data_IF_689065559539
#
_entry.id   IF_689065559539
#
_cell.length_a   1.000
_cell.length_b   1.000
_cell.length_c   1.000
_cell.angle_alpha   90.00
_cell.angle_beta   90.00
_cell.angle_gamma   90.00
#
_symmetry.space_group_name_H-M   'P 1'
#
loop_
_entity.id
_entity.type
_entity.pdbx_description
1 polymer ?
#
# COMPACT_ATOMS: atom_id res chain seq x y z
N UNK A 1 -0.48 -4.09 1.65
CA UNK A 1 -1.05 -3.69 0.78
C UNK A 1 -0.42 -3.20 -0.51
N UNK A 2 0.26 -1.67 -0.12
CA UNK A 2 0.73 -0.77 -1.07
C UNK A 2 2.17 -1.46 -1.65
N UNK A 3 2.80 -2.63 -0.59
CA UNK A 3 4.09 -3.06 -1.18
C UNK A 3 3.94 -3.92 -2.37
N UNK A 4 2.28 -4.53 -2.40
CA UNK A 4 1.72 -5.61 -2.94
C UNK A 4 2.05 -4.50 -4.70
N UNK A 5 1.53 -3.75 -5.08
CA UNK A 5 1.10 -3.14 -5.62
C UNK A 5 2.68 -2.11 -6.45
N UNK A 6 3.62 -1.75 -5.68
CA UNK A 6 4.63 -1.14 -5.58
C UNK A 6 5.95 -2.11 -5.92
N UNK A 7 5.54 -3.21 -5.93
CA UNK A 7 6.50 -4.63 -5.38
C UNK A 7 8.02 -4.09 -4.73
N UNK A 8 7.78 -2.87 -3.85
CA UNK A 8 8.89 -2.14 -3.03
C UNK A 8 8.54 -2.34 -1.72
N UNK A 9 9.31 -1.93 -0.68
CA UNK A 9 8.57 -1.66 0.64
C UNK A 9 8.79 -0.17 0.98
N UNK A 10 7.74 0.54 1.69
CA UNK A 10 7.24 1.99 1.88
C UNK A 10 9.02 2.83 2.39
N UNK A 11 8.94 3.81 1.80
CA UNK A 11 10.20 4.54 2.31
C UNK A 11 11.72 3.80 2.66
N UNK A 12 12.08 2.65 1.54
CA UNK A 12 13.08 2.43 1.46
C UNK A 12 14.44 2.82 1.35
N UNK A 13 14.05 4.15 0.70
CA UNK A 13 15.33 4.85 1.03
C UNK A 13 15.63 5.59 1.54
N UNK A 14 15.02 6.04 2.83
CA UNK A 14 15.39 6.65 4.02
C UNK A 14 15.09 6.42 5.42
N UNK A 15 15.94 6.84 6.69
CA UNK A 15 15.89 6.63 7.73
C UNK A 15 14.30 6.35 8.22
N UNK A 16 14.27 5.21 9.36
CA UNK A 16 13.02 5.10 9.85
C UNK A 16 12.78 6.21 11.32
N UNK A 17 13.23 7.49 11.01
CA UNK A 17 13.05 8.21 12.36
C UNK A 17 12.67 8.94 12.73
N UNK A 18 12.31 9.94 13.84
CA UNK A 18 11.13 10.84 14.45
C UNK A 18 10.60 11.69 12.98
N UNK A 19 11.96 11.80 12.27
CA UNK A 19 11.17 13.11 10.82
C UNK A 19 10.15 11.91 10.32
N UNK A 20 10.43 11.25 9.83
CA UNK A 20 9.61 9.98 9.36
C UNK A 20 8.40 10.08 9.76
N UNK A 21 8.29 9.66 10.90
CA UNK A 21 7.25 9.42 11.83
C UNK A 21 6.22 10.81 12.02
N UNK A 22 7.06 11.82 12.51
CA UNK A 22 6.46 13.24 12.32
C UNK A 22 5.42 13.32 11.04
N UNK A 23 6.18 13.03 9.72
CA UNK A 23 5.33 13.22 8.38
C UNK A 23 4.35 12.67 7.94
N UNK A 24 4.45 11.69 8.66
CA UNK A 24 3.45 10.65 8.27
C UNK A 24 2.38 11.05 9.40
N UNK A 25 2.33 10.85 10.60
CA UNK A 25 1.50 11.74 11.28
C UNK A 25 1.11 13.15 10.91
N UNK A 26 1.22 14.14 10.39
CA UNK A 26 0.76 14.45 9.55
C UNK A 26 0.46 14.86 8.32
N UNK A 27 0.30 13.65 7.73
CA UNK A 27 -0.72 12.66 6.70
C UNK A 27 0.23 13.07 5.52
N UNK A 28 1.59 12.51 5.45
CA UNK A 28 2.59 11.71 4.58
C UNK A 28 1.81 10.41 4.42
N UNK A 29 1.88 9.92 3.10
CA UNK A 29 0.83 8.49 2.75
C UNK A 29 2.31 7.96 1.43
N UNK A 30 2.14 6.62 1.05
CA UNK A 30 2.89 6.37 0.05
C UNK A 30 1.99 6.57 -1.30
N UNK A 31 3.08 7.52 -2.46
CA UNK A 31 2.44 7.44 -3.39
C UNK A 31 1.71 6.44 -4.38
N UNK A 32 0.68 6.85 -5.33
CA UNK A 32 -0.06 5.93 -6.04
C UNK A 32 0.48 5.69 -7.02
N UNK A 33 0.71 4.24 -7.28
CA UNK A 33 1.71 4.02 -8.19
C UNK A 33 0.62 3.21 -9.74
N UNK A 34 1.39 4.22 -10.40
CA UNK A 34 0.38 4.16 -11.92
C UNK A 34 0.51 2.74 -12.48
N UNK A 35 -0.65 2.11 -12.94
CA UNK A 35 -0.97 0.71 -13.00
C UNK A 35 -1.36 -0.32 -11.86
N UNK A 36 -1.45 0.74 -10.75
CA UNK A 36 -2.88 0.06 -9.65
C UNK A 36 -4.12 -0.16 -10.19
N UNK A 37 -4.29 -1.44 -10.08
CA UNK A 37 -6.62 -1.18 -9.72
C UNK A 37 -7.07 -0.02 -9.68
N UNK A 38 -8.16 0.25 -10.15
CA UNK A 38 -8.91 1.37 -8.91
C UNK A 38 -9.84 1.32 -8.09
N UNK A 39 -10.01 -0.32 -8.04
CA UNK A 39 -10.74 -1.00 -6.43
C UNK A 39 -9.39 -1.08 -5.24
N UNK A 40 -8.12 -1.03 -5.95
CA UNK A 40 -7.35 -1.47 -5.01
C UNK A 40 -6.95 -0.40 -4.24
N UNK A 41 -6.78 0.83 -5.22
CA UNK A 41 -6.20 2.05 -4.74
C UNK A 41 -7.56 2.77 -3.57
N UNK A 42 -8.49 2.14 -3.93
CA UNK A 42 -9.63 2.93 -2.68
C UNK A 42 -9.53 2.19 -1.67
N UNK A 43 -9.60 0.54 -2.08
CA UNK A 43 -9.18 -0.11 -0.47
C UNK A 43 -8.13 0.44 0.45
N UNK A 44 -6.88 0.38 -0.42
CA UNK A 44 -5.44 0.71 0.05
C UNK A 44 -5.95 2.39 0.93
N UNK A 45 -6.42 2.94 0.44
CA UNK A 45 -6.79 4.30 0.76
C UNK A 45 -7.59 4.68 2.08
N UNK A 46 -8.37 3.88 1.80
CA UNK A 46 -9.41 3.97 3.10
C UNK A 46 -8.62 2.94 4.43
N UNK A 47 -7.46 2.09 4.21
CA UNK A 47 -6.97 1.46 5.16
C UNK A 47 -6.32 2.50 6.15
N UNK A 48 -5.76 3.69 5.71
CA UNK A 48 -5.21 4.46 6.04
C UNK A 48 -5.63 5.83 6.07
N UNK A 49 -6.60 5.68 6.22
CA UNK A 49 -7.83 7.11 6.30
C UNK A 49 -7.61 8.06 7.62
N UNK A 50 -7.36 9.42 7.09
CA UNK A 50 -6.73 10.14 8.77
C UNK A 50 -7.26 10.08 9.85
N UNK A 51 -9.20 9.72 9.70
CA UNK A 51 -10.04 9.74 10.74
C UNK A 51 -10.02 7.85 11.03
N UNK A 52 -9.76 7.09 12.10
CA UNK A 52 -9.77 5.82 12.47
C UNK A 52 -11.13 5.00 12.28
N UNK A 53 -12.24 5.86 12.14
CA UNK A 53 -13.43 5.61 12.45
C UNK A 53 -13.85 5.17 10.85
N UNK A 54 -13.21 5.54 10.03
CA UNK A 54 -13.46 5.53 8.55
C UNK A 54 -12.58 4.36 7.75
N UNK A 55 -11.72 3.68 8.59
CA UNK A 55 -11.16 2.65 8.68
C UNK A 55 -12.09 1.52 8.31
N UNK A 56 -11.46 0.68 7.52
CA UNK A 56 -12.14 -1.21 7.50
C UNK A 56 -11.46 -1.76 8.33
N UNK A 57 -12.35 -2.53 9.39
CA UNK A 57 -12.27 -3.45 10.48
C UNK A 57 -11.11 -5.05 9.48
N UNK A 58 -10.32 -5.20 10.00
CA UNK A 58 -9.24 -6.73 9.55
C UNK A 58 -10.81 -7.84 8.67
N UNK A 59 -11.62 -8.10 9.64
CA UNK A 59 -13.06 -8.99 9.08
C UNK A 59 -13.76 -8.26 7.81
N UNK A 60 -13.79 -7.11 7.59
CA UNK A 60 -14.52 -6.67 6.70
C UNK A 60 -13.26 -6.62 5.17
N UNK A 61 -12.32 -6.68 5.83
CA UNK A 61 -10.87 -6.45 4.46
C UNK A 61 -11.13 -7.95 4.34
N UNK A 62 -10.70 -9.01 5.01
CA UNK A 62 -11.04 -10.61 4.90
C UNK A 62 -12.48 -10.80 4.14
N UNK A 63 -13.74 -10.88 4.20
CA UNK A 63 -14.65 -10.73 3.29
C UNK A 63 -14.53 -10.54 1.98
N UNK A 64 -14.10 -8.56 1.93
CA UNK A 64 -14.26 -8.23 0.41
C UNK A 64 -13.09 -8.94 0.15
N UNK A 65 -11.63 -9.21 0.28
CA UNK A 65 -10.84 -10.07 -0.29
C UNK A 65 -10.87 -11.27 -0.62
N UNK A 66 -11.84 -11.88 -0.20
CA UNK A 66 -12.31 -13.30 -0.48
C UNK A 66 -13.18 -13.13 -1.75
N UNK A 67 -14.20 -12.45 -1.49
CA UNK A 67 -15.17 -11.86 -2.30
C UNK A 67 -14.22 -11.40 -3.92
N UNK A 68 -13.06 -11.10 -3.89
CA UNK A 68 -12.70 -10.67 -5.44
C UNK A 68 -11.91 -11.54 -5.62
N UNK A 69 -11.43 -12.75 -4.79
CA UNK A 69 -10.74 -13.60 -5.40
C UNK A 69 -11.91 -14.36 -6.01
N UNK A 70 -12.94 -14.93 -5.23
CA UNK A 70 -13.90 -16.02 -6.03
C UNK A 70 -14.11 -15.02 -7.49
N UNK A 71 -14.62 -13.64 -7.78
CA UNK A 71 -14.80 -12.80 -8.90
C UNK A 71 -13.68 -13.08 -9.83
N UNK A 72 -13.13 -12.90 -9.86
CA UNK A 72 -11.28 -12.87 -10.41
C UNK A 72 -10.57 -14.00 -10.55
N UNK A 73 -11.03 -14.99 -9.81
CA UNK A 73 -10.36 -16.46 -10.23
C UNK A 73 -11.28 -18.01 -10.41
N UNK A 74 -12.51 -17.59 -10.11
CA UNK A 74 -13.27 -18.71 -10.06
C UNK A 74 -14.73 -18.23 -11.39
N UNK A 75 -14.93 -16.92 -11.28
CA UNK A 75 -16.01 -17.03 -12.33
C UNK A 75 -15.40 -17.05 -13.83
N UNK A 76 -16.11 -17.61 -14.63
CA UNK A 76 -15.68 -17.56 -16.40
C UNK A 76 -16.01 -16.69 -17.07
N UNK A 77 -17.09 -15.32 -16.38
CA UNK A 77 -17.45 -14.44 -17.06
C UNK A 77 -16.88 -13.06 -16.50
N UNK A 78 -16.23 -12.50 -17.27
CA UNK A 78 -15.12 -11.05 -16.54
C UNK A 78 -15.65 -9.89 -16.27
N UNK A 79 -15.63 -10.00 -15.30
CA UNK A 79 -16.61 -8.71 -14.16
C UNK A 79 -15.48 -7.42 -14.56
N UNK A 80 -15.79 -6.42 -14.54
CA UNK A 80 -15.18 -5.09 -14.18
C UNK A 80 -14.03 -5.09 -13.07
N UNK A 81 -14.68 -5.72 -12.21
CA UNK A 81 -13.24 -5.95 -11.47
C UNK A 81 -12.18 -6.72 -12.03
N UNK A 82 -12.43 -7.88 -12.25
CA UNK A 82 -11.96 -8.64 -12.75
C UNK A 82 -10.60 -7.88 -14.12
N UNK A 83 -11.42 -7.10 -14.85
CA UNK A 83 -10.42 -6.26 -15.98
C UNK A 83 -9.93 -5.07 -15.84
N UNK A 84 -10.41 -4.75 -13.92
CA UNK A 84 -9.61 -3.74 -13.34
C UNK A 84 -7.68 -4.93 -13.31
N UNK A 85 -7.84 -5.68 -12.63
CA UNK A 85 -6.48 -6.43 -12.01
C UNK A 85 -6.10 -6.87 -13.83
N UNK A 86 -6.65 -7.31 -14.64
CA UNK A 86 -5.90 -7.84 -15.54
C UNK A 86 -4.92 -6.70 -15.98
N UNK A 87 -5.79 -5.80 -16.98
CA UNK A 87 -5.15 -4.20 -17.39
C UNK A 87 -3.93 -4.16 -16.27
N UNK A 88 -4.16 -4.12 -15.27
CA UNK A 88 -3.44 -3.68 -14.15
C UNK A 88 -1.92 -4.72 -14.55
N UNK A 89 -2.08 -5.98 -14.64
CA UNK A 89 -0.99 -7.12 -15.12
C UNK A 89 -0.54 -6.71 -15.91
N UNK A 90 -1.01 -6.64 -17.28
CA UNK A 90 -0.42 -6.48 -18.66
C UNK A 90 0.26 -4.90 -18.51
N UNK A 91 0.08 -3.85 -17.85
CA UNK A 91 0.67 -2.67 -17.88
C UNK A 91 2.15 -2.87 -17.15
N UNK A 92 1.92 -3.71 -15.87
CA UNK A 92 3.11 -3.83 -15.15
C UNK A 92 4.15 -4.64 -16.11
N UNK A 93 3.55 -5.88 -16.85
CA UNK A 93 4.55 -6.76 -17.72
C UNK A 93 5.17 -5.87 -18.74
N UNK A 94 4.52 -4.88 -19.44
CA UNK A 94 4.93 -4.32 -20.43
C UNK A 94 6.11 -3.10 -19.51
N UNK A 95 5.53 -2.79 -18.73
CA UNK A 95 6.71 -1.76 -17.72
C UNK A 95 8.30 -3.22 -17.34
N UNK A 96 7.85 -3.47 -16.95
CA UNK A 96 8.97 -4.50 -17.21
C UNK A 96 9.98 -5.00 -17.85
N UNK A 97 9.25 -5.59 -18.87
CA UNK A 97 10.32 -5.44 -20.23
C UNK A 97 10.98 -4.27 -20.49
N UNK A 98 10.88 -3.04 -20.03
CA UNK A 98 10.96 -1.83 -20.68
C UNK A 98 12.26 -1.17 -19.46
N UNK A 99 12.15 -1.85 -18.22
CA UNK A 99 12.96 -0.84 -16.84
C UNK A 99 13.19 -2.58 -16.23
N UNK A 100 14.68 -2.53 -16.61
CA UNK A 100 15.48 -3.35 -15.76
C UNK A 100 15.05 -3.74 -13.48
N UNK A 101 14.76 -4.11 -12.99
CA UNK A 101 14.37 -4.27 -12.00
C UNK A 101 15.53 -3.23 -10.91
N UNK A 102 15.50 -1.68 -11.13
CA UNK A 102 16.59 -1.52 -9.69
C UNK A 102 15.75 -1.46 -8.73
N UNK A 103 17.40 -2.40 -7.97
CA UNK A 103 16.78 -2.76 -6.69
C UNK A 103 17.02 -1.47 -5.93
N UNK A 104 16.16 -0.89 -5.28
CA UNK A 104 16.11 -0.03 -4.45
C UNK A 104 16.98 -0.21 -3.60
N UNK A 105 17.95 0.64 -3.01
CA UNK A 105 18.86 0.45 -1.93
C UNK A 105 18.22 0.60 -0.96
N UNK A 106 18.41 -0.27 -0.05
CA UNK A 106 17.42 0.01 1.60
C UNK A 106 18.63 0.86 1.69
N UNK A 107 18.15 2.22 2.58
CA UNK A 107 18.56 2.94 3.75
C UNK A 107 19.13 1.62 5.08
N UNK A 108 20.47 1.89 5.26
CA UNK A 108 20.74 1.34 6.59
C UNK A 108 19.50 1.29 7.77
N UNK A 109 19.16 2.51 7.83
CA UNK A 109 18.04 2.62 8.81
C UNK A 109 17.04 2.64 8.52
N UNK A 110 16.95 2.03 7.41
CA UNK A 110 14.95 1.81 7.65
C UNK A 110 15.29 0.63 8.06
N UNK A 111 13.91 0.46 9.10
CA UNK A 111 13.55 -1.10 9.54
C UNK A 111 11.68 -1.39 8.84
N UNK A 112 11.99 -2.90 9.01
CA UNK A 112 10.82 -3.68 9.06
C UNK A 112 10.45 -4.41 9.59
N UNK A 113 11.45 -4.78 10.68
CA UNK A 113 11.14 -5.91 11.76
C UNK A 113 10.22 -4.91 12.86
N UNK A 114 9.87 -5.58 13.79
CA UNK A 114 8.99 -4.94 15.03
C UNK A 114 10.01 -4.12 15.89
N UNK A 115 9.87 -2.73 16.59
CA UNK A 115 10.86 -2.22 17.24
C UNK A 115 9.56 -1.04 18.31
N UNK A 116 10.51 -1.17 19.19
CA UNK A 116 10.13 0.13 20.02
C UNK A 116 10.10 1.59 19.25
N UNK A 117 8.71 2.15 18.79
CA UNK A 117 8.86 3.82 18.67
C UNK A 117 8.67 4.40 19.90
N UNK A 118 9.95 4.68 20.16
CA UNK A 118 9.91 6.39 21.60
C UNK A 118 10.37 7.36 20.99
N UNK A 119 9.30 8.47 20.71
CA UNK A 119 9.25 9.64 20.18
C UNK A 119 8.28 10.70 21.23
N UNK A 120 8.88 11.19 22.11
CA UNK A 120 7.97 11.54 23.27
C UNK A 120 7.49 13.00 22.70
N UNK A 121 8.28 13.70 21.49
CA UNK A 121 7.70 14.66 20.73
C UNK A 121 6.02 14.91 20.40
N UNK A 122 5.95 13.45 19.39
CA UNK A 122 4.65 12.89 19.04
C UNK A 122 3.52 13.44 19.68
N UNK A 123 3.62 12.73 21.25
CA UNK A 123 2.71 12.56 22.24
C UNK A 123 1.61 13.64 22.32
N UNK A 124 2.71 14.90 22.11
CA UNK A 124 1.89 16.41 22.47
C UNK A 124 1.19 16.42 21.27
N UNK A 125 0.96 16.42 20.16
CA UNK A 125 0.54 16.95 18.60
C UNK A 125 -1.01 16.54 18.74
N UNK A 126 -1.36 15.45 19.73
CA UNK A 126 -2.63 14.67 19.77
C UNK A 126 -3.88 15.26 20.71
N UNK A 127 -3.50 16.77 21.13
CA UNK A 127 -4.65 17.82 22.16
C UNK A 127 -5.24 19.10 21.32
#
# INVERSE_FOLDING_TARGET
MWTLSAGTRPWCDRPHDLRLANEICFGLRPEIIDGTPKVYIQLMTQCWHPDPTKRPTASKLSELLGSWTIAICDDPEPSELSDQFNIAEEKKFSDSEQNKFQQQKIHPQAFYTSRLLYFPELINISS
#
